data_IF_433160944880
#
_entry.id   IF_433160944880
#
_cell.length_a   1.000
_cell.length_b   1.000
_cell.length_c   1.000
_cell.angle_alpha   90.00
_cell.angle_beta   90.00
_cell.angle_gamma   90.00
#
_symmetry.space_group_name_H-M   'P 1'
#
loop_
_entity.id
_entity.type
_entity.pdbx_description
1 polymer ?
#
# COMPACT_ATOMS: atom_id res chain seq x y z
N UNK A 1 -15.92 -19.60 9.24
CA UNK A 1 -15.12 -18.83 10.02
C UNK A 1 -15.17 -17.18 9.57
N UNK A 2 -15.79 -16.70 8.20
CA UNK A 2 -15.59 -15.88 7.64
C UNK A 2 -16.21 -14.18 8.54
N UNK A 3 -17.40 -14.44 9.78
CA UNK A 3 -17.96 -13.75 10.70
C UNK A 3 -16.90 -13.04 11.61
N UNK A 4 -16.13 -13.60 12.41
CA UNK A 4 -15.36 -13.05 13.63
C UNK A 4 -13.83 -12.21 12.96
N UNK A 5 -13.83 -12.36 11.57
CA UNK A 5 -12.65 -11.73 10.56
C UNK A 5 -13.30 -10.45 10.35
N UNK A 6 -14.53 -10.17 10.24
CA UNK A 6 -15.57 -9.22 9.80
C UNK A 6 -15.88 -8.04 10.64
N UNK A 7 -16.02 -8.60 12.19
CA UNK A 7 -16.55 -8.41 13.04
C UNK A 7 -14.92 -7.75 13.95
N UNK A 8 -13.74 -7.93 12.97
CA UNK A 8 -12.63 -7.82 14.15
C UNK A 8 -12.06 -6.31 13.17
N UNK A 9 -12.92 -6.29 11.70
CA UNK A 9 -12.20 -5.05 11.16
C UNK A 9 -13.04 -3.90 11.43
N UNK A 10 -14.22 -4.33 11.89
CA UNK A 10 -15.11 -3.17 11.79
C UNK A 10 -14.64 -1.99 12.65
N UNK A 11 -13.84 -2.72 14.07
CA UNK A 11 -13.56 -1.89 15.05
C UNK A 11 -12.09 -0.80 14.48
N UNK A 12 -11.46 -1.38 13.35
CA UNK A 12 -10.07 -0.53 12.92
C UNK A 12 -10.97 0.13 12.17
N UNK A 13 -11.92 -0.05 11.28
CA UNK A 13 -12.61 0.73 10.00
C UNK A 13 -13.32 1.64 11.45
N UNK A 14 -13.66 1.66 11.91
CA UNK A 14 -14.31 3.06 13.07
C UNK A 14 -13.02 3.50 13.72
N UNK A 15 -11.84 3.33 13.84
CA UNK A 15 -10.87 3.91 14.09
C UNK A 15 -10.53 5.08 13.19
N UNK A 16 -10.29 4.37 11.74
CA UNK A 16 -9.63 4.79 10.66
C UNK A 16 -10.51 6.29 10.29
N UNK A 17 -12.01 6.00 10.03
CA UNK A 17 -13.10 6.96 10.27
C UNK A 17 -12.84 8.28 11.44
N UNK A 18 -12.70 7.81 12.29
CA UNK A 18 -12.41 8.82 14.02
C UNK A 18 -11.51 9.42 13.19
N UNK A 19 -9.84 9.20 12.57
CA UNK A 19 -8.99 10.19 12.64
C UNK A 19 -9.59 11.60 10.78
N UNK A 20 -10.03 10.60 10.03
CA UNK A 20 -10.44 11.10 8.98
C UNK A 20 -11.68 12.11 9.33
N UNK A 21 -12.29 11.97 9.95
CA UNK A 21 -13.14 13.18 10.66
C UNK A 21 -12.95 14.06 11.76
N UNK A 22 -11.76 13.58 12.79
CA UNK A 22 -11.20 14.88 13.64
C UNK A 22 -10.34 15.75 12.40
N UNK A 23 -9.94 15.16 11.63
CA UNK A 23 -8.68 16.14 10.68
C UNK A 23 -9.83 16.99 9.80
N UNK A 24 -11.01 16.83 9.62
CA UNK A 24 -12.29 17.57 8.84
C UNK A 24 -12.67 18.31 9.59
N UNK A 25 -12.79 18.61 11.09
CA UNK A 25 -13.43 19.71 11.95
C UNK A 25 -14.74 18.86 12.22
N UNK A 26 -14.99 17.56 12.19
CA UNK A 26 -16.34 16.99 12.57
C UNK A 26 -16.90 16.73 10.72
N UNK A 27 -16.73 17.37 9.92
CA UNK A 27 -17.66 17.14 8.58
C UNK A 27 -17.63 15.41 8.32
N UNK A 28 -18.50 14.85 8.36
CA UNK A 28 -18.38 13.34 7.81
C UNK A 28 -18.31 13.30 6.64
N UNK A 29 -19.10 14.32 5.65
CA UNK A 29 -19.40 14.14 4.22
C UNK A 29 -17.65 14.02 3.84
N UNK A 30 -16.76 15.72 4.14
CA UNK A 30 -15.78 15.88 3.63
C UNK A 30 -14.72 14.52 4.65
N UNK A 31 -14.86 14.05 5.58
CA UNK A 31 -14.29 13.01 5.96
C UNK A 31 -14.53 11.77 5.35
N UNK A 32 -15.52 11.49 4.73
CA UNK A 32 -15.61 10.30 3.64
C UNK A 32 -15.04 10.72 2.53
N UNK A 33 -14.87 11.85 1.68
CA UNK A 33 -14.58 12.19 0.65
C UNK A 33 -12.89 12.54 0.85
N UNK A 34 -12.36 12.31 1.80
CA UNK A 34 -10.50 12.47 2.40
C UNK A 34 -10.66 10.58 2.50
N UNK A 35 -11.33 10.04 3.08
CA UNK A 35 -10.51 8.76 2.71
C UNK A 35 -10.91 7.84 2.29
N UNK A 36 -12.11 7.71 0.94
CA UNK A 36 -11.85 7.52 -0.27
C UNK A 36 -10.82 8.02 -1.23
N UNK A 37 -10.18 9.10 -1.45
CA UNK A 37 -9.65 9.78 -1.83
C UNK A 37 -7.68 9.47 -1.47
N UNK A 38 -7.74 8.98 -0.38
CA UNK A 38 -6.60 8.25 0.30
C UNK A 38 -7.14 7.16 -0.76
N UNK A 39 -7.77 5.88 0.29
CA UNK A 39 -7.77 4.90 -0.46
C UNK A 39 -7.81 4.75 -1.93
N UNK A 40 -8.48 5.18 -3.01
CA UNK A 40 -7.35 5.44 -3.89
C UNK A 40 -6.38 5.84 -4.76
N UNK A 41 -5.94 6.68 -4.16
CA UNK A 41 -4.56 7.08 -4.06
C UNK A 41 -3.27 5.49 -3.73
N UNK A 42 -3.95 5.12 -2.67
CA UNK A 42 -3.54 4.22 -2.51
C UNK A 42 -3.15 2.59 -3.37
N UNK A 43 -4.38 2.70 -3.80
CA UNK A 43 -4.54 1.61 -4.95
C UNK A 43 -3.64 1.78 -6.34
N UNK A 44 -3.40 3.25 -6.61
CA UNK A 44 -2.67 3.81 -7.81
C UNK A 44 -1.32 3.62 -7.36
N UNK A 45 -1.18 3.96 -5.96
CA UNK A 45 0.57 3.90 -5.47
C UNK A 45 0.61 2.31 -6.21
N UNK A 46 -0.08 1.42 -5.00
CA UNK A 46 0.01 -0.48 -5.20
C UNK A 46 0.25 -0.54 -6.72
N UNK A 47 -0.68 -0.37 -7.80
CA UNK A 47 -0.54 -0.16 -8.80
C UNK A 47 0.83 0.00 -9.08
N UNK A 48 1.61 1.26 -9.14
CA UNK A 48 2.70 2.03 -9.78
C UNK A 48 3.21 1.27 -9.23
N UNK A 49 4.04 0.63 -7.85
CA UNK A 49 4.44 -0.43 -7.42
C UNK A 49 4.60 -1.52 -7.85
N UNK A 50 3.27 -2.51 -8.27
CA UNK A 50 3.42 -3.22 -9.14
C UNK A 50 4.06 -3.60 -10.25
N UNK A 51 3.66 -2.26 -11.39
CA UNK A 51 4.04 -1.64 -12.78
C UNK A 51 5.77 -1.34 -12.52
N UNK A 52 6.06 -0.91 -11.45
CA UNK A 52 7.40 -0.67 -11.49
C UNK A 52 8.20 -1.95 -11.43
N UNK A 53 7.99 -3.08 -10.33
CA UNK A 53 8.28 -4.34 -10.18
C UNK A 53 8.10 -5.25 -10.93
N UNK A 54 7.33 -5.57 -12.26
CA UNK A 54 7.01 -5.98 -13.26
C UNK A 54 7.82 -5.57 -14.43
N UNK A 55 7.82 -4.03 -14.33
CA UNK A 55 9.32 -3.49 -15.29
C UNK A 55 10.61 -4.18 -14.95
N UNK A 56 10.95 -4.08 -13.91
CA UNK A 56 12.06 -4.34 -13.20
C UNK A 56 11.96 -6.39 -13.42
N UNK A 57 10.82 -6.88 -13.37
CA UNK A 57 11.12 -8.35 -13.77
C UNK A 57 11.27 -8.60 -15.35
N UNK A 58 11.03 -7.34 -16.27
CA UNK A 58 10.50 -7.49 -17.99
C UNK A 58 12.03 -7.09 -17.87
N UNK A 59 12.80 -6.31 -17.52
CA UNK A 59 13.95 -6.15 -17.93
C UNK A 59 15.15 -6.47 -17.04
N UNK A 60 14.52 -7.92 -16.59
CA UNK A 60 15.88 -8.87 -15.70
C UNK A 60 16.69 -8.39 -14.80
N UNK A 61 16.02 -8.62 -13.57
CA UNK A 61 16.70 -8.27 -12.48
C UNK A 61 18.05 -8.75 -12.17
N UNK A 62 19.44 -7.88 -12.99
CA UNK A 62 20.58 -8.16 -12.35
C UNK A 62 20.84 -8.15 -10.52
N UNK A 63 20.63 -9.34 -9.91
CA UNK A 63 21.35 -9.30 -8.17
C UNK A 63 22.22 -9.66 -8.34
N UNK A 64 23.23 -8.84 -8.13
CA UNK A 64 24.52 -9.51 -7.36
C UNK A 64 25.27 -10.07 -8.40
N UNK A 65 26.31 -9.15 -9.25
CA UNK A 65 27.06 -9.83 -9.98
C UNK A 65 28.56 -10.30 -8.54
N UNK A 66 28.46 -11.59 -8.82
CA UNK A 66 29.85 -12.05 -7.78
C UNK A 66 30.66 -11.98 -9.24
N UNK A 67 31.18 -10.04 -9.34
CA UNK A 67 32.98 -10.19 -9.58
C UNK A 67 34.13 -10.92 -8.71
N UNK A 68 34.30 -11.82 -8.76
CA UNK A 68 35.52 -12.41 -8.09
C UNK A 68 36.32 -12.88 -9.17
N UNK A 69 37.73 -11.29 -9.40
CA UNK A 69 38.32 -11.77 -10.36
C UNK A 69 39.26 -12.88 -9.93
N UNK A 70 39.32 -13.90 -10.87
CA UNK A 70 39.93 -14.69 -10.68
C UNK A 70 41.71 -14.37 -11.29
N UNK A 71 41.98 -14.65 -10.37
CA UNK A 71 43.63 -14.62 -9.70
C UNK A 71 44.17 -15.73 -9.41
N UNK A 72 44.38 -16.13 -10.54
CA UNK A 72 45.40 -17.97 -10.60
C UNK A 72 46.81 -17.27 -11.21
N UNK A 73 48.11 -17.17 -10.65
CA UNK A 73 49.13 -17.69 -10.96
C UNK A 73 49.35 -19.07 -11.63
#
# INVERSE_FOLDING_TARGET
MHRQAVDERIPEAVRIAEVYLRATGGDAWAALVHAEAGALYDLDEAERRRLRRDRLISCGYVRGGGFTPDERP
#
